data_IF_523070939833
#
_entry.id   IF_523070939833
#
_cell.length_a   1.000
_cell.length_b   1.000
_cell.length_c   1.000
_cell.angle_alpha   90.00
_cell.angle_beta   90.00
_cell.angle_gamma   90.00
#
_symmetry.space_group_name_H-M   'P 1'
#
loop_
_entity.id
_entity.type
_entity.pdbx_description
1 polymer ?
#
# COMPACT_ATOMS: atom_id res chain seq x y z
N UNK A 1 3.20 -23.08 1.35
CA UNK A 1 2.27 -22.55 1.89
C UNK A 1 0.95 -21.97 1.28
N UNK A 2 0.09 -22.97 1.54
CA UNK A 2 -1.53 -22.98 1.04
C UNK A 2 -2.17 -21.91 0.06
N UNK A 3 -2.19 -22.03 -1.11
CA UNK A 3 -3.21 -21.54 -2.36
C UNK A 3 -5.00 -21.01 -1.58
N UNK A 4 -5.28 -21.56 -0.34
CA UNK A 4 -6.42 -21.41 0.18
C UNK A 4 -5.97 -19.72 1.08
N UNK A 5 -4.97 -19.69 1.67
CA UNK A 5 -4.85 -17.92 2.14
C UNK A 5 -4.73 -17.07 0.92
N UNK A 6 -4.44 -17.38 -0.51
CA UNK A 6 -5.00 -16.59 -1.26
C UNK A 6 -6.20 -15.97 -2.12
N UNK A 7 -6.82 -17.48 -2.10
CA UNK A 7 -8.53 -16.73 -2.48
C UNK A 7 -8.95 -16.74 -1.65
N UNK A 8 -8.93 -16.93 -0.25
CA UNK A 8 -9.77 -16.30 0.65
C UNK A 8 -9.45 -14.63 1.09
N UNK A 9 -8.20 -14.23 0.56
CA UNK A 9 -7.51 -12.77 0.42
C UNK A 9 -8.36 -12.05 -0.92
N UNK A 10 -8.92 -12.87 -2.26
CA UNK A 10 -8.76 -12.40 -3.13
C UNK A 10 -10.39 -12.34 -3.14
N UNK A 11 -11.13 -13.00 -2.12
CA UNK A 11 -12.52 -13.19 -1.99
C UNK A 11 -13.16 -11.86 -1.27
N UNK A 12 -12.06 -11.13 -0.47
CA UNK A 12 -12.66 -10.12 0.68
C UNK A 12 -11.75 -9.09 -0.50
N UNK A 13 -10.92 -9.31 -1.24
CA UNK A 13 -10.81 -7.85 -1.97
C UNK A 13 -12.00 -7.57 -3.00
N UNK A 14 -12.16 -8.76 -3.89
CA UNK A 14 -13.41 -8.31 -4.78
C UNK A 14 -14.95 -7.84 -4.36
N UNK A 15 -14.86 -7.88 -2.82
CA UNK A 15 -15.86 -6.92 -2.30
C UNK A 15 -15.25 -5.59 -1.73
N UNK A 16 -14.32 -5.38 -1.63
CA UNK A 16 -13.78 -3.61 -2.33
C UNK A 16 -14.24 -2.62 -2.97
N UNK A 17 -14.74 -3.67 -4.24
CA UNK A 17 -15.17 -2.71 -5.79
C UNK A 17 -16.15 -1.87 -5.37
N UNK A 18 -17.39 -1.42 -4.04
CA UNK A 18 -17.38 -0.83 -3.74
C UNK A 18 -16.97 0.97 -2.35
N UNK A 19 -15.50 0.36 -2.55
CA UNK A 19 -15.41 1.30 -1.63
C UNK A 19 -13.72 2.14 -2.07
N UNK A 20 -13.42 1.75 -3.09
CA UNK A 20 -12.10 2.59 -3.73
C UNK A 20 -12.72 3.03 -5.02
N UNK A 21 -12.67 4.53 -4.84
CA UNK A 21 -12.66 5.79 -6.05
C UNK A 21 -11.38 5.64 -6.92
N UNK A 22 -11.44 4.84 -8.02
CA UNK A 22 -10.79 4.27 -8.86
C UNK A 22 -9.50 6.05 -9.45
N UNK A 23 -10.67 6.38 -9.59
CA UNK A 23 -9.69 8.08 -10.02
C UNK A 23 -8.94 8.92 -8.81
N UNK A 24 -9.97 8.86 -7.84
CA UNK A 24 -9.21 9.96 -6.72
C UNK A 24 -8.47 8.85 -6.32
N UNK A 25 -8.24 7.40 -5.95
CA UNK A 25 -7.14 6.44 -5.22
C UNK A 25 -5.82 6.56 -6.01
N UNK A 26 -6.07 6.46 -7.38
CA UNK A 26 -4.59 6.73 -8.74
C UNK A 26 -4.28 8.05 -8.48
N UNK A 27 -5.13 9.49 -8.28
CA UNK A 27 -4.48 10.70 -8.35
C UNK A 27 -3.52 10.59 -6.77
N UNK A 28 -4.20 10.31 -5.88
CA UNK A 28 -3.42 10.33 -4.50
C UNK A 28 -2.34 9.75 -4.56
N UNK A 29 -2.78 8.16 -4.92
CA UNK A 29 -1.30 7.14 -4.81
C UNK A 29 -0.31 8.04 -5.28
N UNK A 30 -0.39 8.33 -6.85
CA UNK A 30 0.76 8.92 -7.15
C UNK A 30 1.61 10.49 -6.73
N UNK A 31 0.52 11.04 -6.12
CA UNK A 31 0.77 12.18 -5.09
C UNK A 31 1.99 11.62 -3.55
N UNK A 32 1.36 10.29 -3.45
CA UNK A 32 2.33 9.84 -2.50
C UNK A 32 3.75 9.61 -2.81
N UNK A 33 3.82 8.53 -4.37
CA UNK A 33 4.82 7.88 -5.03
C UNK A 33 5.93 9.27 -5.54
N UNK A 34 5.56 10.24 -5.88
CA UNK A 34 5.98 11.14 -6.49
C UNK A 34 6.89 12.23 -4.96
N UNK A 35 5.97 12.11 -4.07
CA UNK A 35 6.63 13.02 -2.68
C UNK A 35 8.32 12.48 -2.85
N UNK A 36 9.07 13.73 -2.16
CA UNK A 36 10.50 13.15 -1.60
C UNK A 36 10.30 12.61 -0.37
N UNK A 37 11.39 11.37 -0.29
CA UNK A 37 10.99 10.70 0.92
C UNK A 37 11.06 11.75 2.19
N UNK A 38 11.67 12.84 2.17
CA UNK A 38 11.74 13.41 3.56
C UNK A 38 9.84 13.83 3.58
N UNK A 39 9.39 13.93 3.09
CA UNK A 39 7.85 14.59 2.71
C UNK A 39 6.98 13.27 3.04
N UNK A 40 7.45 11.85 2.70
CA UNK A 40 6.68 10.74 2.67
C UNK A 40 6.79 10.27 4.31
N UNK A 41 8.21 10.48 4.66
CA UNK A 41 8.71 10.33 5.79
C UNK A 41 7.48 11.00 7.31
N UNK A 42 7.39 12.24 6.58
CA UNK A 42 6.69 12.79 7.70
C UNK A 42 4.82 12.49 7.40
N UNK A 43 4.46 12.21 6.80
CA UNK A 43 3.58 11.38 6.29
C UNK A 43 3.39 10.52 6.96
N UNK A 44 4.04 9.34 7.12
CA UNK A 44 3.98 7.85 7.67
C UNK A 44 4.05 8.58 9.28
N UNK A 45 4.40 9.56 9.95
CA UNK A 45 4.43 9.98 11.01
C UNK A 45 2.87 10.71 11.74
N UNK A 46 2.24 10.97 10.60
CA UNK A 46 0.85 11.86 10.65
C UNK A 46 0.13 10.40 10.97
N UNK A 47 -1.23 10.21 12.10
CA UNK A 47 -1.84 8.86 11.80
C UNK A 47 -3.38 9.06 10.83
N UNK A 48 -3.50 10.55 10.67
CA UNK A 48 -4.19 10.82 9.26
C UNK A 48 -4.33 10.46 7.78
N UNK A 49 -2.52 10.56 7.87
CA UNK A 49 -1.78 10.46 6.49
C UNK A 49 -1.75 9.02 6.40
N UNK A 50 -1.15 8.09 7.43
CA UNK A 50 -1.05 6.69 7.47
C UNK A 50 -2.03 6.10 7.48
N UNK A 51 -3.11 6.33 7.48
CA UNK A 51 -4.42 6.02 7.37
C UNK A 51 -4.92 5.66 6.08
N UNK A 52 -4.75 7.37 5.26
CA UNK A 52 -4.68 7.03 3.94
C UNK A 52 -3.81 6.05 3.07
N UNK A 53 -2.52 6.30 3.66
CA UNK A 53 -1.85 5.50 3.28
C UNK A 53 -1.46 3.91 2.78
N UNK A 54 -2.40 3.71 4.15
CA UNK A 54 -2.89 2.17 4.54
C UNK A 54 -4.12 1.86 3.74
N UNK A 55 -4.88 2.78 3.29
CA UNK A 55 -5.51 2.48 2.36
C UNK A 55 -5.83 2.45 0.83
N UNK A 56 -4.75 3.31 0.53
CA UNK A 56 -3.78 3.61 -0.78
C UNK A 56 -2.98 2.16 -0.98
N UNK A 57 -2.66 1.48 -0.08
CA UNK A 57 -2.27 -0.67 -0.23
C UNK A 57 -2.81 -0.81 -0.17
N UNK A 58 -4.39 -1.30 0.07
CA UNK A 58 -5.57 -1.78 -0.45
C UNK A 58 -5.94 -1.50 -1.71
N UNK A 59 -5.77 -0.48 -1.84
CA UNK A 59 -6.00 0.06 -3.42
C UNK A 59 -5.27 -0.49 -4.43
N UNK A 60 -3.78 -0.68 -4.37
CA UNK A 60 -2.73 -1.38 -4.93
C UNK A 60 -3.16 -2.79 -4.87
N UNK A 61 -3.11 -3.71 -4.24
CA UNK A 61 -3.21 -5.00 -3.75
C UNK A 61 -4.66 -5.32 -4.75
N UNK A 62 -5.82 -4.58 -4.84
CA UNK A 62 -7.26 -4.76 -5.20
C UNK A 62 -6.86 -4.81 -6.68
N UNK A 63 -5.99 -3.55 -7.29
CA UNK A 63 -5.97 -3.45 -8.48
C UNK A 63 -5.35 -4.37 -9.32
N UNK A 64 -4.05 -4.79 -8.61
CA UNK A 64 -3.09 -6.06 -8.77
C UNK A 64 -3.78 -7.51 -8.91
N UNK A 65 -4.59 -7.27 -8.32
CA UNK A 65 -5.68 -8.44 -8.45
C UNK A 65 -6.58 -8.56 -9.44
N UNK A 66 -7.27 -7.45 -9.81
CA UNK A 66 -8.39 -7.11 -11.08
C UNK A 66 -7.50 -7.61 -12.24
N UNK A 67 -6.24 -7.24 -12.34
CA UNK A 67 -5.72 -7.30 -13.88
C UNK A 67 -4.77 -8.18 -13.99
N UNK A 68 -4.52 -9.09 -12.52
CA UNK A 68 -4.10 -10.65 -12.67
C UNK A 68 -2.32 -10.42 -13.02
N UNK A 69 -2.16 -8.87 -12.04
CA UNK A 69 -0.47 -8.72 -12.01
C UNK A 69 -0.02 -9.74 -11.14
N UNK A 70 1.44 -10.48 -10.99
CA UNK A 70 1.93 -10.87 -10.17
C UNK A 70 2.09 -9.97 -8.56
N UNK A 71 1.90 -11.14 -7.81
CA UNK A 71 1.72 -10.16 -6.65
C UNK A 71 3.45 -10.19 -6.12
N UNK A 72 4.43 -9.29 -5.60
CA UNK A 72 5.46 -9.19 -5.28
C UNK A 72 5.43 -10.42 -3.86
N UNK A 73 6.58 -11.22 -3.52
CA UNK A 73 6.64 -12.32 -2.87
C UNK A 73 6.29 -12.05 -1.46
N UNK A 74 6.13 -12.63 -0.41
CA UNK A 74 5.49 -12.53 0.64
C UNK A 74 5.70 -11.43 1.61
N UNK A 75 7.17 -10.54 1.02
CA UNK A 75 7.77 -9.73 1.88
C UNK A 75 7.41 -8.39 1.11
N UNK A 76 6.83 -8.36 0.18
CA UNK A 76 6.41 -7.30 -0.57
C UNK A 76 5.20 -6.68 -0.18
N UNK A 77 4.39 -7.26 -0.95
CA UNK A 77 2.94 -6.44 -1.44
C UNK A 77 2.19 -7.21 0.51
N UNK A 78 2.34 -7.81 0.78
CA UNK A 78 1.84 -8.64 2.09
C UNK A 78 2.93 -7.23 3.52
N UNK A 79 3.92 -7.00 3.12
CA UNK A 79 4.89 -6.56 3.79
C UNK A 79 4.80 -5.51 4.13
N UNK A 80 4.18 -4.29 2.85
CA UNK A 80 3.81 -3.43 3.14
C UNK A 80 3.08 -2.72 4.72
N UNK A 81 1.69 -3.69 4.50
CA UNK A 81 1.04 -3.38 5.47
C UNK A 81 1.45 -3.63 6.97
N UNK A 82 1.93 -4.77 6.90
CA UNK A 82 2.75 -4.88 8.18
C UNK A 82 3.77 -3.69 8.73
N UNK A 83 4.79 -3.39 7.85
CA UNK A 83 5.09 -2.35 8.02
C UNK A 83 4.64 -0.54 8.16
N UNK A 84 3.34 -0.54 7.42
CA UNK A 84 2.86 0.50 8.14
C UNK A 84 2.37 0.27 9.71
N UNK A 85 2.03 -1.15 9.81
CA UNK A 85 1.63 -0.75 11.37
C UNK A 85 2.64 -0.85 12.51
N UNK A 86 4.05 -0.93 12.11
CA UNK A 86 5.01 -0.51 12.58
C UNK A 86 5.07 0.89 12.53
N UNK A 87 4.88 1.56 11.71
CA UNK A 87 4.76 3.33 11.51
C UNK A 87 3.54 3.47 12.63
N UNK A 88 2.31 3.29 13.16
CA UNK A 88 1.58 3.70 13.71
C UNK A 88 1.65 3.21 14.90
N UNK A 89 2.44 2.38 15.41
CA UNK A 89 2.75 2.22 17.26
C UNK A 89 3.70 2.77 17.34
N UNK A 90 5.14 3.28 16.29
CA UNK A 90 5.82 4.03 16.63
C UNK A 90 6.42 4.71 15.68
N UNK A 91 6.67 6.12 15.84
CA UNK A 91 7.11 7.03 14.74
C UNK A 91 8.53 6.80 14.14
N UNK A 92 9.72 6.32 15.22
CA UNK A 92 10.78 5.96 14.75
C UNK A 92 10.63 4.71 13.50
N UNK A 93 9.54 4.05 13.69
CA UNK A 93 9.41 3.11 12.72
C UNK A 93 9.34 3.47 10.89
N UNK A 94 9.31 4.70 11.06
CA UNK A 94 8.61 5.49 9.73
C UNK A 94 10.00 6.01 9.48
N UNK A 95 10.90 6.43 10.37
CA UNK A 95 12.58 6.73 9.86
C UNK A 95 12.85 5.54 8.94
N UNK A 96 12.69 3.91 9.66
CA UNK A 96 13.21 3.57 9.14
C UNK A 96 12.64 2.37 7.69
N UNK A 97 11.32 2.48 7.94
CA UNK A 97 10.78 1.88 6.69
C UNK A 97 10.42 2.50 5.78
N UNK A 98 10.28 3.85 6.07
CA UNK A 98 9.76 5.18 4.85
C UNK A 98 10.35 4.67 3.01
N UNK A 99 11.77 4.56 3.07
CA UNK A 99 12.32 4.25 2.23
C UNK A 99 11.94 2.77 1.40
N UNK A 100 11.89 2.09 1.55
CA UNK A 100 11.33 0.91 1.60
C UNK A 100 9.84 1.00 1.43
N UNK A 101 8.88 1.20 1.73
CA UNK A 101 7.70 1.44 1.53
C UNK A 101 7.51 2.69 0.49
N UNK A 102 8.10 3.83 0.50
CA UNK A 102 8.30 4.30 -0.40
C UNK A 102 8.98 4.04 -2.06
N UNK A 103 9.67 3.43 -2.09
CA UNK A 103 10.54 2.96 -3.24
C UNK A 103 9.39 1.70 -4.16
N UNK A 104 8.23 1.03 -3.09
CA UNK A 104 7.49 0.05 -3.56
C UNK A 104 5.79 1.12 -4.25
N UNK A 105 5.90 2.27 -3.15
CA UNK A 105 4.42 2.73 -4.28
C UNK A 105 5.39 3.58 -5.84
N UNK A 106 7.03 3.93 -6.24
CA UNK A 106 7.20 4.38 -7.14
C UNK A 106 7.15 3.65 -8.41
N UNK A 107 7.68 1.61 -7.71
CA UNK A 107 7.25 0.93 -8.71
C UNK A 107 6.19 0.47 -8.67
N UNK A 108 4.77 0.87 -8.32
CA UNK A 108 3.74 0.74 -8.70
C UNK A 108 2.83 1.66 -9.60
N UNK A 109 3.12 2.85 -9.43
CA UNK A 109 3.41 3.90 -10.14
C UNK A 109 2.94 2.87 -11.70
N UNK A 110 3.84 2.16 -12.15
CA UNK A 110 3.76 1.48 -13.38
C UNK A 110 2.40 0.90 -14.07
N UNK A 111 1.85 0.44 -12.61
CA UNK A 111 1.05 -0.59 -12.78
C UNK A 111 -0.31 0.06 -12.78
N UNK A 112 -0.51 1.51 -12.33
CA UNK A 112 -2.31 1.96 -12.26
C UNK A 112 -2.00 3.21 -13.63
#
# INVERSE_FOLDING_TARGET
>A
MSGLTYEIQNRKLQSYKHTFDYNFCKRKYNEYARMTIEEFKECLKDRNKLGEIGHLTAFILWVKNKERHEYRDALGDQGIIHLLFHCAENKHHADIHAEYIHELFKEDIKLV
#
